data_IF_931415579040
#
_entry.id   IF_931415579040
#
_cell.length_a   1.000
_cell.length_b   1.000
_cell.length_c   1.000
_cell.angle_alpha   90.00
_cell.angle_beta   90.00
_cell.angle_gamma   90.00
#
_symmetry.space_group_name_H-M   'P 1'
#
loop_
_entity.id
_entity.type
_entity.pdbx_description
1 polymer ?
#
# COMPACT_ATOMS: atom_id res chain seq x y z
N UNK A 1 1.72 10.29 4.27
CA UNK A 1 1.48 10.85 3.70
C UNK A 1 0.14 10.63 3.13
N UNK A 2 -0.84 9.30 3.33
CA UNK A 2 -2.13 9.45 3.59
C UNK A 2 -2.94 10.13 4.22
N UNK A 3 -2.46 10.46 5.87
CA UNK A 3 -2.97 11.00 6.61
C UNK A 3 -2.58 12.37 6.83
N UNK A 4 -1.63 13.07 5.95
CA UNK A 4 -1.46 14.64 6.02
C UNK A 4 -2.31 14.79 4.50
N UNK A 5 -2.19 13.77 3.22
CA UNK A 5 -3.11 13.84 2.19
C UNK A 5 -4.49 13.79 2.93
N UNK A 6 -5.09 12.94 3.42
CA UNK A 6 -6.60 12.72 4.30
C UNK A 6 -6.73 14.02 4.64
N UNK A 7 -6.16 14.24 5.54
CA UNK A 7 -6.54 15.97 6.40
C UNK A 7 -6.62 17.22 5.69
N UNK A 8 -5.69 17.47 4.60
CA UNK A 8 -5.90 17.87 3.75
C UNK A 8 -6.34 18.64 2.71
N UNK A 9 -7.15 16.82 2.26
CA UNK A 9 -8.52 17.05 1.66
C UNK A 9 -9.82 16.99 2.48
N UNK A 10 -9.85 16.32 4.00
CA UNK A 10 -10.71 16.91 5.06
C UNK A 10 -11.01 18.82 5.41
N UNK A 11 -9.70 19.12 5.42
CA UNK A 11 -9.72 20.72 5.17
C UNK A 11 -9.84 21.38 4.33
N UNK A 12 -9.67 20.72 3.11
CA UNK A 12 -10.17 21.98 1.79
C UNK A 12 -11.68 21.32 1.44
N UNK A 13 -12.12 20.04 2.15
CA UNK A 13 -13.30 20.09 1.84
C UNK A 13 -14.31 20.64 2.37
N UNK A 14 -14.17 20.91 3.84
CA UNK A 14 -14.65 21.94 4.94
C UNK A 14 -14.55 23.42 4.13
N UNK A 15 -13.26 23.89 4.01
CA UNK A 15 -13.14 24.96 3.53
C UNK A 15 -14.11 25.64 2.23
N UNK A 16 -14.38 24.46 0.81
CA UNK A 16 -15.08 24.75 -0.31
C UNK A 16 -16.42 24.71 0.65
N UNK A 17 -16.76 23.96 1.37
CA UNK A 17 -18.39 24.03 2.33
C UNK A 17 -18.40 25.15 2.81
N UNK A 18 -17.65 25.51 3.69
CA UNK A 18 -17.73 26.91 4.14
C UNK A 18 -17.84 28.26 3.09
N UNK A 19 -16.85 28.23 2.05
CA UNK A 19 -17.22 29.10 1.04
C UNK A 19 -18.70 29.54 0.28
N UNK A 20 -19.28 27.79 0.07
CA UNK A 20 -20.26 27.77 -0.48
C UNK A 20 -21.77 28.06 0.18
N UNK A 21 -20.68 27.63 1.44
CA UNK A 21 -22.20 28.66 2.53
C UNK A 21 -22.26 29.54 2.16
N UNK A 22 -21.59 30.81 2.41
CA UNK A 22 -21.00 32.14 2.47
C UNK A 22 -21.94 32.54 0.81
N UNK A 23 -21.62 32.35 -0.26
CA UNK A 23 -22.73 32.27 -1.88
C UNK A 23 -24.19 32.19 -1.40
N UNK A 24 -24.67 30.70 -0.48
CA UNK A 24 -26.03 30.53 -0.52
C UNK A 24 -26.66 31.73 0.40
N UNK A 25 -25.93 32.41 1.48
CA UNK A 25 -26.53 33.38 2.94
C UNK A 25 -26.93 34.65 1.84
N UNK A 26 -25.22 35.00 0.85
CA UNK A 26 -25.41 35.95 0.34
C UNK A 26 -26.43 36.00 -0.99
N UNK A 27 -27.61 35.01 -1.20
CA UNK A 27 -28.03 34.54 -2.16
C UNK A 27 -27.81 34.66 -3.94
N UNK A 28 -26.47 34.46 -3.93
CA UNK A 28 -26.20 34.79 -5.33
C UNK A 28 -25.76 33.27 -5.43
N UNK A 29 -25.81 32.55 -4.92
CA UNK A 29 -26.22 30.88 -5.68
C UNK A 29 -27.43 30.38 -5.70
N UNK A 30 -27.78 29.46 -6.49
CA UNK A 30 -29.37 28.74 -6.75
C UNK A 30 -29.65 28.17 -5.18
N UNK A 31 -28.94 27.61 -4.26
CA UNK A 31 -29.30 26.96 -3.38
C UNK A 31 -29.99 27.77 -2.36
N UNK A 32 -30.72 27.10 -1.56
CA UNK A 32 -31.19 27.31 -0.18
C UNK A 32 -30.67 27.69 0.85
N UNK A 33 -31.08 28.16 1.61
CA UNK A 33 -30.33 28.72 2.78
C UNK A 33 -30.59 27.95 4.36
N UNK A 34 -31.84 26.39 3.88
CA UNK A 34 -32.03 25.30 4.67
C UNK A 34 -31.05 23.87 4.48
N UNK A 35 -29.95 24.15 2.84
CA UNK A 35 -29.28 23.49 2.43
C UNK A 35 -27.25 23.68 3.60
N UNK A 36 -27.68 24.35 3.52
CA UNK A 36 -25.89 24.80 4.18
C UNK A 36 -25.66 23.42 5.85
N UNK A 37 -26.65 23.04 6.39
CA UNK A 37 -26.37 21.67 7.43
C UNK A 37 -25.89 20.67 6.64
N UNK A 38 -26.31 20.41 5.22
CA UNK A 38 -26.21 18.99 4.48
C UNK A 38 -24.38 19.38 3.93
N UNK A 39 -24.21 20.82 2.91
CA UNK A 39 -23.21 20.85 2.70
C UNK A 39 -22.10 20.96 3.46
N UNK A 40 -22.28 21.01 5.29
CA UNK A 40 -20.80 20.74 6.21
C UNK A 40 -21.14 19.69 6.60
N UNK A 41 -21.92 18.58 6.53
CA UNK A 41 -22.17 17.12 6.94
C UNK A 41 -21.45 16.48 5.62
N UNK A 42 -21.63 16.60 4.43
CA UNK A 42 -20.77 16.42 3.39
C UNK A 42 -19.23 16.31 3.13
N UNK A 43 -18.67 17.54 3.36
CA UNK A 43 -17.68 17.86 3.73
C UNK A 43 -16.92 17.64 4.93
N UNK A 44 -17.76 16.98 5.78
CA UNK A 44 -17.19 16.32 7.26
C UNK A 44 -17.34 14.72 7.16
N UNK A 45 -17.77 14.29 6.21
CA UNK A 45 -18.30 13.07 5.58
C UNK A 45 -17.03 12.14 4.77
N UNK A 46 -15.86 12.96 4.42
CA UNK A 46 -14.76 13.13 3.54
C UNK A 46 -13.67 11.82 4.67
N UNK A 47 -13.49 10.58 4.70
CA UNK A 47 -12.65 10.23 4.93
C UNK A 47 -11.92 8.69 3.95
N UNK A 48 -10.80 8.30 3.90
CA UNK A 48 -10.68 7.35 3.02
C UNK A 48 -11.15 5.88 3.09
N UNK A 49 -11.51 5.44 4.67
CA UNK A 49 -11.52 4.53 4.77
C UNK A 49 -12.87 4.29 5.95
N UNK A 50 -13.83 4.24 6.09
CA UNK A 50 -15.08 3.54 7.26
C UNK A 50 -15.27 2.02 7.53
N UNK A 51 -14.28 0.97 7.03
CA UNK A 51 -14.74 -0.30 7.17
C UNK A 51 -13.42 -0.62 8.09
N UNK A 52 -13.54 -0.38 9.38
CA UNK A 52 -11.98 -1.32 10.24
C UNK A 52 -12.61 -2.25 10.83
N UNK A 53 -12.21 -3.03 9.64
CA UNK A 53 -11.36 -4.59 9.75
C UNK A 53 -12.78 -5.22 8.89
N UNK A 54 -12.41 -6.91 9.42
CA UNK A 54 -13.92 -7.53 9.32
C UNK A 54 -15.37 -7.71 10.17
N UNK A 55 -16.25 -7.20 9.78
CA UNK A 55 -17.53 -7.58 10.04
C UNK A 55 -17.88 -8.97 9.86
N UNK A 56 -17.87 -9.85 10.81
CA UNK A 56 -18.04 -11.45 10.77
C UNK A 56 -19.84 -11.88 10.58
N UNK A 57 -20.64 -10.64 10.54
CA UNK A 57 -21.66 -11.50 9.51
C UNK A 57 -22.21 -10.78 8.72
N UNK A 58 -21.92 -9.57 8.11
CA UNK A 58 -22.02 -9.18 6.48
C UNK A 58 -20.67 -9.62 5.53
N UNK A 59 -19.73 -10.02 6.31
CA UNK A 59 -18.54 -10.28 5.18
C UNK A 59 -18.53 -12.22 4.90
N UNK A 60 -19.67 -13.11 5.73
CA UNK A 60 -19.68 -14.36 6.04
C UNK A 60 -19.35 -14.96 4.31
N UNK A 61 -19.94 -14.50 2.99
CA UNK A 61 -19.02 -15.00 2.30
C UNK A 61 -18.32 -14.84 1.51
N UNK A 62 -18.09 -13.24 1.53
CA UNK A 62 -16.11 -13.01 1.38
C UNK A 62 -15.92 -14.16 2.11
N UNK A 63 -15.75 -14.19 2.77
CA UNK A 63 -14.85 -15.55 3.93
C UNK A 63 -14.90 -16.56 3.77
N UNK A 64 -16.22 -16.83 3.28
CA UNK A 64 -16.08 -18.87 2.84
C UNK A 64 -15.30 -18.53 1.62
N UNK A 65 -15.61 -17.32 0.75
CA UNK A 65 -15.13 -17.58 -1.16
C UNK A 65 -13.60 -17.73 -0.34
N UNK A 66 -12.89 -16.73 0.33
CA UNK A 66 -11.67 -16.85 0.55
C UNK A 66 -10.91 -17.98 1.08
N UNK A 67 -11.80 -18.92 2.02
CA UNK A 67 -10.94 -20.22 2.37
C UNK A 67 -11.15 -21.68 1.41
N UNK A 68 -11.61 -21.21 0.50
CA UNK A 68 -11.70 -21.73 -0.77
C UNK A 68 -10.88 -21.13 -2.09
N UNK A 69 -10.22 -20.19 -2.28
CA UNK A 69 -8.85 -19.68 -3.07
C UNK A 69 -7.98 -20.63 -2.56
N UNK A 70 -7.59 -20.49 -3.98
CA UNK A 70 -6.03 -21.23 -3.78
C UNK A 70 -5.34 -20.49 -3.61
N UNK A 71 -4.12 -20.18 -2.76
CA UNK A 71 -3.54 -18.67 -2.42
C UNK A 71 -2.18 -18.60 -3.23
N UNK A 72 -2.27 -17.69 -3.92
CA UNK A 72 -1.29 -17.55 -4.96
C UNK A 72 0.07 -17.19 -3.98
N UNK A 73 1.39 -17.28 -4.28
CA UNK A 73 2.25 -17.03 -3.43
C UNK A 73 3.74 -17.01 -4.22
N UNK A 74 4.42 -16.35 -4.30
CA UNK A 74 5.73 -16.05 -4.84
C UNK A 74 6.97 -16.73 -4.50
N UNK A 75 7.31 -17.72 -5.33
CA UNK A 75 8.32 -18.39 -4.91
C UNK A 75 9.32 -18.03 -4.78
N UNK A 76 10.44 -18.35 -4.10
CA UNK A 76 12.09 -18.50 -3.57
C UNK A 76 12.72 -19.19 -4.86
N UNK A 77 13.70 -18.88 -5.37
CA UNK A 77 14.80 -18.94 -6.22
C UNK A 77 15.37 -19.95 -5.40
N UNK A 78 15.13 -19.78 -4.37
CA UNK A 78 16.04 -21.17 -2.94
C UNK A 78 14.78 -22.48 -3.01
N UNK A 79 15.66 -23.38 -3.10
CA UNK A 79 14.55 -24.32 -2.61
C UNK A 79 14.14 -25.10 -1.11
N UNK A 80 15.15 -24.84 -0.22
CA UNK A 80 15.15 -24.99 1.30
C UNK A 80 14.00 -23.90 1.68
N UNK A 81 14.04 -22.91 0.84
CA UNK A 81 13.27 -21.42 1.77
C UNK A 81 12.02 -21.91 0.91
N UNK A 82 11.49 -22.04 -0.35
CA UNK A 82 10.44 -23.25 -0.93
C UNK A 82 9.84 -24.17 0.03
N UNK A 83 10.78 -25.01 0.35
CA UNK A 83 10.37 -26.40 1.27
C UNK A 83 9.85 -25.28 2.56
N UNK A 84 10.63 -24.52 3.00
CA UNK A 84 9.76 -24.11 4.70
C UNK A 84 9.01 -23.74 4.46
N UNK A 85 8.67 -23.04 3.77
CA UNK A 85 8.03 -22.05 3.52
C UNK A 85 6.82 -22.33 2.74
N UNK A 86 6.20 -23.70 1.93
CA UNK A 86 5.28 -24.50 1.36
C UNK A 86 5.08 -23.83 0.32
N UNK A 87 6.29 -23.40 -0.65
CA UNK A 87 5.96 -22.82 -2.14
C UNK A 87 6.19 -21.42 -1.91
N UNK A 88 6.59 -20.60 -1.45
CA UNK A 88 6.97 -19.15 -0.99
C UNK A 88 5.91 -18.00 -0.28
N UNK A 89 6.20 -16.76 -0.36
CA UNK A 89 5.73 -15.87 0.24
C UNK A 89 4.14 -15.96 -0.18
N UNK A 90 3.08 -15.86 0.59
CA UNK A 90 1.96 -15.62 0.32
C UNK A 90 1.87 -14.04 0.09
N UNK A 91 0.58 -13.78 -1.13
CA UNK A 91 0.22 -12.34 -1.19
C UNK A 91 -0.36 -11.70 -0.20
N UNK A 92 -0.33 -10.61 0.13
CA UNK A 92 -0.58 -9.66 1.09
C UNK A 92 -0.22 -10.26 2.06
N UNK A 93 1.44 -9.99 2.61
CA UNK A 93 1.62 -10.15 4.08
C UNK A 93 3.03 -9.94 3.89
N UNK A 94 3.59 -9.62 5.07
CA UNK A 94 4.86 -8.81 5.66
C UNK A 94 5.56 -9.59 5.94
N UNK A 95 7.00 -9.83 5.39
CA UNK A 95 8.09 -10.70 5.43
C UNK A 95 9.27 -9.70 6.24
N UNK A 96 9.75 -10.05 7.41
CA UNK A 96 10.77 -9.23 7.84
C UNK A 96 12.20 -10.41 8.05
N UNK A 97 13.10 -9.75 7.11
CA UNK A 97 14.58 -10.69 7.38
C UNK A 97 15.23 -9.54 8.59
N UNK A 98 15.59 -10.45 9.72
CA UNK A 98 16.09 -9.68 10.73
C UNK A 98 17.86 -10.57 10.92
N UNK A 99 18.32 -9.78 10.67
CA UNK A 99 20.42 -10.27 10.76
C UNK A 99 21.46 -9.21 11.40
N UNK A 100 22.30 -9.21 11.84
CA UNK A 100 23.12 -8.63 12.23
C UNK A 100 23.83 -7.81 11.51
N UNK A 101 24.55 -6.54 11.05
CA UNK A 101 25.42 -5.67 10.53
C UNK A 101 26.61 -6.70 9.85
N UNK A 102 26.48 -6.42 8.57
CA UNK A 102 27.66 -6.55 8.16
C UNK A 102 27.31 -8.59 7.59
N UNK A 103 26.29 -9.49 7.75
CA UNK A 103 25.70 -10.51 7.60
C UNK A 103 25.54 -10.73 6.51
N UNK A 104 25.45 -9.92 5.48
CA UNK A 104 24.29 -9.41 4.17
C UNK A 104 22.72 -9.16 3.49
N UNK A 105 21.87 -8.74 4.99
CA UNK A 105 21.03 -8.33 5.20
C UNK A 105 20.46 -7.58 3.63
N UNK A 106 21.19 -7.01 3.07
CA UNK A 106 21.07 -5.77 1.98
C UNK A 106 21.41 -7.09 1.03
N UNK A 107 22.49 -7.82 0.57
CA UNK A 107 22.37 -8.46 -0.35
C UNK A 107 21.11 -9.57 -0.81
N UNK A 108 21.01 -9.98 0.86
CA UNK A 108 19.94 -10.81 0.78
C UNK A 108 18.21 -10.04 -0.34
N UNK A 109 18.14 -9.20 0.24
CA UNK A 109 17.00 -7.94 -0.23
C UNK A 109 17.16 -7.96 -1.93
N UNK A 110 18.27 -7.58 -2.07
CA UNK A 110 18.72 -7.32 -3.69
C UNK A 110 18.66 -8.54 -4.22
N UNK A 111 18.67 -9.44 -4.04
CA UNK A 111 19.05 -11.06 -4.55
C UNK A 111 17.53 -11.85 -4.69
N UNK A 112 16.53 -11.22 -3.79
CA UNK A 112 15.02 -11.64 -3.58
C UNK A 112 14.47 -10.55 -4.89
N UNK A 113 15.01 -9.35 -5.08
CA UNK A 113 14.23 -8.22 -6.06
C UNK A 113 14.82 -9.24 -6.91
N UNK A 114 15.98 -9.07 -7.83
CA UNK A 114 16.44 -9.73 -8.91
C UNK A 114 15.74 -10.61 -9.25
N UNK A 115 15.53 -11.74 -8.50
CA UNK A 115 14.63 -13.18 -8.58
C UNK A 115 13.14 -12.61 -9.01
N UNK A 116 12.52 -12.23 -8.24
CA UNK A 116 11.32 -11.78 -7.76
C UNK A 116 10.93 -11.30 -9.82
N UNK A 117 12.22 -10.30 -9.95
CA UNK A 117 12.58 -9.56 -11.75
C UNK A 117 12.65 -10.32 -12.90
N UNK A 118 13.12 -11.76 -12.63
CA UNK A 118 13.39 -12.56 -12.91
C UNK A 118 12.16 -13.24 -13.59
N UNK A 119 11.13 -13.85 -12.43
CA UNK A 119 9.89 -14.15 -12.70
C UNK A 119 8.64 -13.06 -13.46
N UNK A 120 9.26 -12.36 -13.68
CA UNK A 120 8.23 -11.30 -14.82
C UNK A 120 7.25 -10.27 -14.08
N UNK A 121 7.87 -10.02 -12.30
CA UNK A 121 6.89 -9.36 -11.82
C UNK A 121 7.61 -7.66 -11.45
N UNK A 122 6.49 -7.05 -11.30
CA UNK A 122 7.01 -5.66 -10.87
C UNK A 122 7.78 -5.25 -9.88
N UNK A 123 8.91 -5.29 -9.34
CA UNK A 123 9.53 -4.66 -7.89
C UNK A 123 9.61 -3.19 -7.79
N UNK A 124 9.41 -2.59 -6.59
CA UNK A 124 9.54 -1.40 -5.87
C UNK A 124 10.80 -2.12 -4.91
N UNK A 125 11.59 -1.25 -5.16
CA UNK A 125 12.90 -1.18 -3.86
C UNK A 125 13.12 0.02 -3.15
N UNK A 126 12.91 0.11 -2.34
CA UNK A 126 13.09 0.80 -1.48
C UNK A 126 14.16 1.26 0.11
N UNK A 127 15.35 2.03 -0.59
CA UNK A 127 16.28 1.73 0.84
C UNK A 127 16.48 3.05 1.60
N UNK A 128 17.04 3.08 2.72
CA UNK A 128 17.02 3.96 3.47
C UNK A 128 19.04 4.21 4.29
N UNK A 129 19.46 2.79 3.78
CA UNK A 129 20.70 2.65 3.84
C UNK A 129 22.04 3.25 2.92
N UNK A 130 21.96 2.58 1.64
CA UNK A 130 22.68 3.17 0.39
C UNK A 130 22.02 3.53 0.00
N UNK A 131 23.35 4.10 -1.20
CA UNK A 131 22.55 5.02 -2.22
C UNK A 131 21.52 4.58 -3.60
N UNK A 132 20.82 4.89 -3.87
CA UNK A 132 19.98 3.78 -5.50
C UNK A 132 21.07 3.44 -6.36
N UNK A 133 22.30 4.15 -7.01
CA UNK A 133 22.76 3.15 -7.82
C UNK A 133 24.01 2.30 -7.44
N UNK A 134 24.31 2.17 -5.73
CA UNK A 134 24.61 0.79 -6.10
C UNK A 134 23.86 -0.56 -5.60
N UNK A 135 22.62 -0.14 -5.30
CA UNK A 135 21.38 -1.11 -5.17
C UNK A 135 21.19 -1.40 -6.63
N UNK A 136 21.05 -0.73 -7.66
CA UNK A 136 20.96 -1.15 -9.13
C UNK A 136 21.97 -1.83 -9.06
N UNK A 137 23.19 -1.17 -9.40
CA UNK A 137 24.66 -2.21 -9.88
C UNK A 137 24.43 -3.64 -9.07
N UNK A 138 24.04 -3.83 -7.92
CA UNK A 138 23.72 -4.78 -7.06
C UNK A 138 22.80 -5.78 -7.76
N UNK A 139 21.90 -5.06 -8.27
CA UNK A 139 20.44 -6.19 -8.33
C UNK A 139 20.80 -5.95 -9.94
N UNK A 140 21.22 -5.15 -11.14
CA UNK A 140 22.29 -5.73 -12.29
C UNK A 140 23.17 -6.83 -12.37
N UNK A 141 23.72 -6.72 -11.14
CA UNK A 141 24.54 -7.72 -10.89
C UNK A 141 24.29 -9.29 -11.03
N UNK A 142 23.22 -9.29 -10.30
CA UNK A 142 22.69 -9.99 -10.00
C UNK A 142 22.15 -11.15 -11.05
N UNK A 143 20.87 -9.97 -11.82
CA UNK A 143 20.50 -10.59 -12.68
C UNK A 143 20.72 -11.50 -14.17
N UNK A 144 22.63 -10.16 -14.32
CA UNK A 144 23.00 -10.62 -15.41
C UNK A 144 24.34 -11.70 -15.03
N UNK A 145 24.42 -12.37 -13.73
CA UNK A 145 24.87 -12.86 -13.50
C UNK A 145 26.96 -12.81 -13.46
N UNK A 146 26.66 -11.36 -12.83
CA UNK A 146 28.12 -11.35 -13.25
C UNK A 146 28.96 -10.77 -12.08
N UNK A 147 30.35 -10.46 -11.54
CA UNK A 147 30.47 -9.98 -10.77
C UNK A 147 30.71 -8.10 -10.55
N UNK A 148 30.47 -8.25 -9.44
CA UNK A 148 30.18 -6.72 -9.12
C UNK A 148 31.52 -6.14 -8.52
#
# INVERSE_FOLDING_TARGET
>A
MIDETEQWCKDRAIYIAVMDSIEVIDKTSQRSTGEIPELLKDALSVSFDTHIGHDVLEDEEKRFDFYHTDEEKLPFDLEYFNKITKGGLPNKTLNICLAGTGVGKSLFMCHMASASLMMNKNVLYITLEMSEERIAERIDANILNIPM
#
